data_IF_547069279158
#
_entry.id   IF_547069279158
#
_cell.length_a   1.000
_cell.length_b   1.000
_cell.length_c   1.000
_cell.angle_alpha   90.00
_cell.angle_beta   90.00
_cell.angle_gamma   90.00
#
_symmetry.space_group_name_H-M   'P 1'
#
loop_
_entity.id
_entity.type
_entity.pdbx_description
1 polymer ?
#
# COMPACT_ATOMS: atom_id res chain seq x y z
N UNK A 1 20.24 4.07 10.33
CA UNK A 1 19.38 4.06 11.41
C UNK A 1 18.42 2.77 10.84
N UNK A 2 18.02 1.91 12.20
CA UNK A 2 17.75 0.09 11.89
C UNK A 2 15.98 0.71 12.55
N UNK A 3 14.96 1.19 11.93
CA UNK A 3 13.66 0.79 11.51
C UNK A 3 13.22 -0.45 12.11
N UNK A 4 12.07 -0.03 13.29
CA UNK A 4 11.47 -1.36 13.66
C UNK A 4 10.02 -1.76 12.56
N UNK A 5 9.78 -1.03 11.74
CA UNK A 5 8.81 -1.00 10.79
C UNK A 5 8.76 0.41 9.99
N UNK A 6 8.25 0.32 8.63
CA UNK A 6 8.27 1.42 8.20
C UNK A 6 6.88 1.64 7.69
N UNK A 7 5.63 2.45 7.44
CA UNK A 7 4.51 2.65 6.52
C UNK A 7 4.31 3.10 5.52
N UNK A 8 3.73 2.80 4.53
CA UNK A 8 3.30 3.83 3.48
C UNK A 8 1.91 4.53 3.43
N UNK A 9 1.64 5.61 4.13
CA UNK A 9 0.28 6.40 4.08
C UNK A 9 0.33 7.26 3.23
N UNK A 10 -0.04 6.88 1.75
CA UNK A 10 -0.57 7.88 0.49
C UNK A 10 -1.50 7.72 0.14
N UNK A 11 -1.92 8.42 -1.02
CA UNK A 11 -2.91 9.01 -1.67
C UNK A 11 -2.93 7.58 -3.38
N UNK A 12 -3.55 7.26 -3.90
CA UNK A 12 -3.39 6.25 -4.74
C UNK A 12 -5.01 6.76 -5.89
N UNK A 13 -4.71 6.53 -6.98
CA UNK A 13 -5.87 5.94 -8.16
C UNK A 13 -6.70 4.40 -8.08
N UNK A 14 -7.90 5.08 -7.38
CA UNK A 14 -8.85 3.58 -7.84
C UNK A 14 -8.91 3.11 -8.70
N UNK A 15 -8.57 1.22 -8.97
CA UNK A 15 -9.03 0.93 -10.71
C UNK A 15 -9.99 -0.05 -10.42
N UNK A 16 -11.01 -0.06 -9.78
CA UNK A 16 -11.98 -0.57 -9.51
C UNK A 16 -13.32 0.19 -9.54
N UNK A 17 -14.80 -0.10 -10.30
CA UNK A 17 -15.44 1.04 -10.46
C UNK A 17 -16.47 0.62 -8.98
N UNK A 18 -16.57 -0.09 -7.99
CA UNK A 18 -17.38 0.02 -7.05
C UNK A 18 -15.91 0.54 -6.28
N UNK A 19 -15.18 1.03 -6.36
CA UNK A 19 -14.49 1.82 -4.92
C UNK A 19 -14.98 3.44 -5.20
N UNK A 20 -14.52 4.28 -3.96
CA UNK A 20 -15.42 5.74 -4.00
C UNK A 20 -13.86 6.53 -3.34
N UNK A 21 -13.82 7.78 -3.80
CA UNK A 21 -12.67 8.06 -3.09
C UNK A 21 -12.90 8.81 -1.84
N UNK A 22 -11.94 8.39 -0.91
CA UNK A 22 -11.76 8.60 0.21
C UNK A 22 -11.80 6.97 0.87
N UNK A 23 -12.20 6.03 0.32
CA UNK A 23 -12.00 4.55 0.26
C UNK A 23 -10.25 3.92 0.37
N UNK A 24 -10.04 3.00 1.06
CA UNK A 24 -8.72 2.62 1.81
C UNK A 24 -8.44 1.34 1.21
N UNK A 25 -6.58 1.12 0.26
CA UNK A 25 -6.58 0.37 -0.24
C UNK A 25 -5.27 -0.59 0.61
N UNK A 26 -5.36 -1.63 1.27
CA UNK A 26 -4.39 -2.49 2.14
C UNK A 26 -3.55 -3.48 1.00
N UNK A 27 -2.34 -2.96 0.76
CA UNK A 27 -1.52 -3.70 -0.37
C UNK A 27 -0.89 -5.27 0.42
N UNK A 28 -1.44 -6.34 -0.46
CA UNK A 28 -1.36 -7.37 0.16
C UNK A 28 -0.08 -7.98 -0.87
N UNK A 29 0.02 -7.61 -2.11
CA UNK A 29 0.95 -7.98 -3.06
C UNK A 29 0.95 -6.36 -4.14
N UNK A 30 2.35 -6.25 -4.93
CA UNK A 30 2.68 -5.36 -5.33
C UNK A 30 3.01 -5.72 -7.18
N UNK A 31 2.75 -4.77 -8.33
CA UNK A 31 2.95 -4.65 -9.40
C UNK A 31 3.91 -4.23 -9.58
N UNK A 32 5.34 -4.29 -9.76
CA UNK A 32 6.69 -3.59 -9.75
C UNK A 32 6.72 -2.79 -11.23
N UNK A 33 5.83 -1.86 -11.25
CA UNK A 33 6.34 -0.86 -13.04
C UNK A 33 7.18 0.42 -12.40
N UNK A 34 8.14 0.30 -11.18
CA UNK A 34 8.64 1.21 -10.64
C UNK A 34 10.03 1.77 -11.22
N UNK A 35 10.50 -0.02 -11.40
CA UNK A 35 11.92 -0.34 -12.54
C UNK A 35 13.29 0.31 -11.51
N UNK A 36 13.71 0.90 -11.19
CA UNK A 36 14.12 2.04 -10.25
C UNK A 36 15.16 0.34 -9.40
N UNK A 37 14.46 -0.41 -8.64
CA UNK A 37 14.95 -1.55 -8.02
C UNK A 37 15.58 -2.63 -8.55
N UNK A 38 15.25 -2.88 -10.01
CA UNK A 38 14.97 -3.76 -10.94
C UNK A 38 16.75 -4.66 -11.34
N UNK A 39 17.27 -3.65 -11.28
CA UNK A 39 18.78 -4.52 -11.09
C UNK A 39 19.53 -4.91 -9.87
N UNK A 40 19.19 -4.96 -8.72
CA UNK A 40 19.02 -5.10 -6.93
C UNK A 40 17.92 -6.27 -6.85
N UNK A 41 16.91 -6.13 -7.08
CA UNK A 41 15.94 -7.04 -7.19
C UNK A 41 14.99 -7.45 -8.32
N UNK A 42 15.45 -8.58 -8.98
CA UNK A 42 14.46 -8.47 -10.32
C UNK A 42 13.16 -8.86 -10.14
N UNK A 43 12.30 -8.24 -10.90
CA UNK A 43 10.85 -8.24 -10.79
C UNK A 43 10.02 -9.52 -10.49
N UNK A 44 10.60 -10.38 -11.16
CA UNK A 44 10.43 -11.75 -10.70
C UNK A 44 10.49 -12.55 -9.82
N UNK A 45 11.02 -11.85 -8.14
CA UNK A 45 11.24 -12.28 -7.14
C UNK A 45 10.14 -11.46 -6.26
N UNK A 46 9.68 -12.41 -5.62
CA UNK A 46 8.24 -11.92 -4.61
C UNK A 46 8.58 -11.19 -3.47
N UNK A 47 8.04 -10.44 -3.33
CA UNK A 47 8.06 -9.55 -2.22
C UNK A 47 6.55 -9.36 -1.67
N UNK A 48 6.94 -10.31 -0.28
CA UNK A 48 5.59 -10.72 0.69
C UNK A 48 4.69 -9.87 1.31
N UNK A 49 3.69 -10.15 1.83
CA UNK A 49 3.28 -8.92 2.91
C UNK A 49 3.89 -9.50 4.37
N UNK A 50 3.53 -8.83 5.06
CA UNK A 50 4.36 -9.05 6.44
C UNK A 50 2.91 -9.05 7.21
N UNK A 51 2.36 -10.17 7.85
CA UNK A 51 1.16 -10.63 8.24
C UNK A 51 1.06 -9.80 9.55
N UNK A 52 2.19 -9.49 10.43
CA UNK A 52 1.94 -8.52 11.63
C UNK A 52 1.62 -7.28 11.25
N UNK A 53 2.33 -6.80 10.42
CA UNK A 53 2.35 -5.30 9.68
C UNK A 53 0.25 -5.33 8.76
N UNK A 54 0.19 -6.17 8.18
CA UNK A 54 -1.01 -6.41 7.83
C UNK A 54 -2.34 -6.27 8.69
N UNK A 55 -2.26 -7.28 9.67
CA UNK A 55 -3.03 -7.44 10.89
C UNK A 55 -3.47 -5.59 11.45
N UNK A 56 -2.22 -4.95 11.99
CA UNK A 56 -1.85 -3.46 12.80
C UNK A 56 -3.12 -3.28 11.48
N UNK A 57 -2.49 -2.88 10.31
CA UNK A 57 -3.22 -1.88 9.33
C UNK A 57 -4.76 -2.01 9.24
N UNK A 58 -5.18 -3.31 9.18
CA UNK A 58 -6.55 -3.66 9.21
C UNK A 58 -7.68 -3.16 10.14
N UNK A 59 -6.37 -3.93 11.19
CA UNK A 59 -7.25 -3.38 12.74
C UNK A 59 -7.64 -1.85 13.40
N UNK A 60 -6.28 -1.47 12.61
CA UNK A 60 -6.54 0.15 13.13
C UNK A 60 -7.15 0.46 11.89
N UNK A 61 -7.57 0.34 11.03
CA UNK A 61 -8.62 0.64 9.70
C UNK A 61 -10.14 0.74 10.34
N UNK A 62 -10.15 -0.75 11.25
CA UNK A 62 -11.30 -1.19 11.57
C UNK A 62 -12.18 0.14 13.51
N UNK A 63 -10.55 0.19 13.77
CA UNK A 63 -11.32 1.00 14.87
C UNK A 63 -11.23 2.26 15.01
N UNK A 64 -10.56 3.19 13.53
CA UNK A 64 -10.57 4.39 13.66
C UNK A 64 -12.00 4.73 12.24
N UNK A 65 -12.15 3.96 11.58
CA UNK A 65 -13.28 4.53 10.55
C UNK A 65 -14.45 3.86 11.15
N UNK A 66 -14.35 3.28 12.69
CA UNK A 66 -15.38 2.80 13.39
C UNK A 66 -16.54 2.01 12.43
N UNK A 67 -15.82 1.11 11.83
CA UNK A 67 -16.11 -0.10 11.09
C UNK A 67 -15.87 -1.39 11.83
N UNK A 68 -16.81 -2.08 12.70
CA UNK A 68 -16.37 -3.27 13.11
C UNK A 68 -16.78 -4.19 11.99
N UNK A 69 -16.14 -6.13 12.55
CA UNK A 69 -16.56 -6.93 11.77
C UNK A 69 -15.76 -6.76 10.67
N UNK A 70 -16.96 -6.97 9.49
CA UNK A 70 -17.09 -7.51 8.06
C UNK A 70 -17.89 -5.94 7.61
N UNK A 71 -18.12 -4.80 8.32
CA UNK A 71 -18.84 -3.45 7.33
C UNK A 71 -17.33 -2.75 7.14
N UNK A 72 -16.07 -3.09 7.21
CA UNK A 72 -14.68 -2.48 6.64
C UNK A 72 -14.73 -2.53 5.43
N UNK A 73 -15.35 -4.26 5.37
CA UNK A 73 -14.88 -4.09 3.33
C UNK A 73 -15.58 -3.40 2.90
N UNK A 74 -16.69 -2.23 2.93
CA UNK A 74 -17.23 -1.42 2.50
C UNK A 74 -16.46 -0.66 2.31
N UNK A 75 -15.75 -0.19 3.08
CA UNK A 75 -14.51 1.14 3.07
C UNK A 75 -12.81 0.67 2.74
N UNK A 76 -12.42 -0.19 3.10
CA UNK A 76 -11.37 -1.04 3.29
C UNK A 76 -11.26 -2.16 1.88
N UNK A 77 -10.34 -2.14 0.76
CA UNK A 77 -10.09 -2.98 -0.19
C UNK A 77 -8.71 -3.58 -0.07
N UNK A 78 -8.65 -5.06 0.52
CA UNK A 78 -6.94 -5.60 0.13
C UNK A 78 -7.33 -5.78 -1.44
N UNK A 79 -5.91 -5.76 -1.80
CA UNK A 79 -5.71 -6.11 -3.31
C UNK A 79 -4.03 -5.60 -3.75
N UNK A 80 -3.68 -6.05 -4.97
CA UNK A 80 -2.66 -5.99 -5.70
C UNK A 80 -2.57 -4.31 -5.39
N UNK A 81 -1.44 -3.48 -5.32
CA UNK A 81 -1.47 -2.31 -6.13
C UNK A 81 -0.38 -2.42 -7.02
N UNK A 82 -0.62 -1.26 -8.24
CA UNK A 82 0.37 -1.40 -9.36
C UNK A 82 1.72 0.11 -8.77
N UNK A 83 2.62 -0.19 -8.68
CA UNK A 83 3.56 1.35 -8.65
C UNK A 83 4.44 1.30 -9.62
N UNK A 84 4.44 2.62 -10.23
CA UNK A 84 4.70 2.81 -11.57
C UNK A 84 5.55 4.27 -11.64
N UNK A 85 6.81 4.69 -12.40
CA UNK A 85 7.39 5.26 -12.62
C UNK A 85 6.95 6.35 -13.62
N UNK A 86 5.50 6.20 -14.30
CA UNK A 86 5.10 7.09 -15.44
C UNK A 86 4.08 7.84 -14.30
N UNK A 87 4.00 9.12 -14.37
CA UNK A 87 2.83 9.56 -13.69
C UNK A 87 1.86 10.13 -15.01
N UNK A 88 1.94 9.98 -16.14
CA UNK A 88 0.69 9.55 -17.40
C UNK A 88 0.64 8.73 -17.71
N UNK A 89 0.39 7.64 -17.05
CA UNK A 89 0.28 6.23 -17.54
C UNK A 89 -1.17 5.98 -17.85
N UNK A 90 -2.20 6.86 -17.98
CA UNK A 90 -3.56 7.00 -18.68
C UNK A 90 -3.11 7.05 -19.95
N UNK A 91 -2.28 7.85 -20.51
CA UNK A 91 -2.39 8.09 -21.77
C UNK A 91 -1.80 7.19 -22.44
N UNK A 92 -1.66 5.58 -21.83
CA UNK A 92 -0.75 4.55 -22.30
C UNK A 92 -1.53 3.51 -21.72
N UNK A 93 -3.23 3.72 -21.24
CA UNK A 93 -3.59 2.71 -20.54
C UNK A 93 -3.97 1.01 -21.02
N UNK A 94 -3.89 1.40 -22.52
CA UNK A 94 -3.67 0.32 -23.54
C UNK A 94 -3.06 -0.71 -23.40
N UNK A 95 -2.03 -0.32 -23.02
CA UNK A 95 -0.67 -0.64 -23.00
C UNK A 95 -0.55 -1.63 -21.37
N UNK A 96 -0.54 -0.72 -20.82
CA UNK A 96 -1.25 -1.19 -19.37
C UNK A 96 -2.16 -2.11 -18.78
N UNK A 97 -3.55 -2.33 -19.53
CA UNK A 97 -4.21 -2.80 -19.37
C UNK A 97 -4.56 -4.46 -18.92
N UNK A 98 -3.74 -5.27 -19.81
CA UNK A 98 -3.23 -6.34 -19.96
C UNK A 98 -2.62 -6.60 -18.26
N UNK A 99 -1.62 -6.30 -18.09
CA UNK A 99 -0.77 -6.48 -17.28
C UNK A 99 -1.61 -6.16 -15.19
N UNK A 100 -2.52 -5.10 -15.90
CA UNK A 100 -3.20 -4.78 -14.32
C UNK A 100 -4.19 -5.60 -14.44
N UNK A 101 -5.08 -6.21 -15.63
CA UNK A 101 -6.17 -7.73 -15.44
C UNK A 101 -5.33 -8.73 -14.65
N UNK A 102 -4.10 -9.33 -15.46
CA UNK A 102 -3.09 -10.27 -14.58
C UNK A 102 -2.76 -10.18 -13.70
N UNK A 103 -2.29 -8.70 -13.11
CA UNK A 103 -2.14 -8.69 -11.54
C UNK A 103 -3.61 -8.65 -10.70
N UNK A 104 -4.60 -8.78 -10.99
CA UNK A 104 -6.08 -8.24 -10.46
C UNK A 104 -5.19 -6.86 -9.46
N UNK A 105 -5.19 -5.62 -10.13
CA UNK A 105 -4.78 -4.40 -9.99
C UNK A 105 -5.87 -3.91 -8.96
N UNK A 106 -5.68 -3.49 -8.09
CA UNK A 106 -6.93 -2.79 -7.55
C UNK A 106 -6.67 -0.74 -6.99
N UNK A 107 -5.35 -0.59 -7.26
CA UNK A 107 -5.17 0.68 -6.87
C UNK A 107 -3.50 1.09 -7.75
N UNK A 108 -3.52 2.20 -8.50
CA UNK A 108 -1.91 2.47 -8.71
C UNK A 108 -1.32 3.75 -7.92
N UNK A 109 -0.36 3.76 -7.17
CA UNK A 109 0.47 4.41 -7.06
C UNK A 109 2.11 5.09 -7.81
N UNK A 110 2.97 5.79 -6.91
CA UNK A 110 4.08 5.44 -7.31
C UNK A 110 5.36 5.30 -6.61
N UNK A 111 5.24 5.05 -4.89
CA UNK A 111 6.46 4.83 -4.12
C UNK A 111 6.02 3.74 -3.63
N UNK A 112 4.28 2.84 -3.44
CA UNK A 112 4.55 1.46 -2.14
C UNK A 112 5.27 0.27 -2.70
N UNK A 113 4.97 -0.38 -4.07
CA UNK A 113 6.11 -1.31 -3.84
C UNK A 113 7.95 -1.02 -3.82
N UNK A 114 8.18 0.46 -4.16
CA UNK A 114 9.38 0.99 -3.81
C UNK A 114 9.83 0.72 -2.60
N UNK A 115 8.83 0.78 -1.48
CA UNK A 115 9.22 0.73 -0.02
C UNK A 115 9.38 -0.40 0.43
N UNK A 116 8.07 -1.12 0.02
CA UNK A 116 8.29 -2.30 -0.16
C UNK A 116 9.22 -3.34 -0.19
N UNK A 117 9.64 -3.48 -1.40
CA UNK A 117 11.04 -3.62 -1.72
C UNK A 117 12.29 -3.25 -0.89
N UNK A 118 12.37 -2.03 -0.85
CA UNK A 118 13.38 -1.86 0.16
C UNK A 118 12.96 -2.40 1.90
N UNK A 119 12.09 -2.37 2.10
CA UNK A 119 11.26 -2.93 3.60
C UNK A 119 12.16 -4.62 3.51
N UNK A 120 12.13 -4.80 2.83
CA UNK A 120 12.70 -6.72 1.99
C UNK A 120 13.70 -6.51 2.05
N UNK A 121 14.68 -5.73 1.23
CA UNK A 121 15.72 -5.89 1.17
C UNK A 121 16.68 -5.27 2.28
N UNK A 122 16.38 -4.53 3.37
CA UNK A 122 16.63 -4.29 4.41
C UNK A 122 16.43 -5.10 5.87
N UNK A 123 15.57 -5.79 5.73
CA UNK A 123 14.62 -6.41 6.76
C UNK A 123 14.26 -5.66 7.71
N UNK A 124 13.23 -4.73 7.16
CA UNK A 124 12.80 -3.55 7.94
C UNK A 124 11.40 -4.11 7.76
N UNK A 125 10.18 -4.02 8.61
CA UNK A 125 8.96 -4.81 8.58
C UNK A 125 8.53 -3.35 7.60
N UNK A 126 7.45 -4.01 6.93
CA UNK A 126 6.57 -2.77 5.79
C UNK A 126 5.51 -3.50 5.75
N UNK A 127 4.52 -2.05 5.02
CA UNK A 127 3.22 -2.30 4.72
C UNK A 127 3.10 -0.78 4.25
N UNK A 128 1.42 -1.30 3.55
CA UNK A 128 0.97 -0.12 2.88
C UNK A 128 -0.55 -0.03 2.98
N UNK A 129 -0.69 1.20 3.46
CA UNK A 129 -2.43 1.25 3.46
C UNK A 129 -2.05 3.02 2.58
N UNK A 130 -3.17 2.90 1.63
CA UNK A 130 -3.59 3.82 0.35
C UNK A 130 -4.76 4.44 0.72
N UNK A 131 -5.38 6.01 0.48
CA UNK A 131 -6.42 6.62 0.02
C UNK A 131 -6.82 6.65 -1.20
N UNK A 132 -7.48 6.76 -1.62
CA UNK A 132 -8.06 6.62 -2.69
C UNK A 132 -8.30 8.11 -3.13
N UNK A 133 -7.70 8.70 -3.91
CA UNK A 133 -7.87 10.23 -4.19
C UNK A 133 -8.59 10.74 -5.61
N UNK A 134 -9.11 9.85 -6.33
CA UNK A 134 -8.76 9.64 -7.75
C UNK A 134 -9.77 8.22 -8.41
N UNK A 135 -10.48 8.43 -9.37
CA UNK A 135 -10.49 7.08 -9.86
C UNK A 135 -10.21 6.95 -11.62
N UNK A 136 -8.66 7.26 -12.55
CA UNK A 136 -8.54 7.61 -13.56
C UNK A 136 -9.29 6.41 -14.58
N UNK A 137 -9.49 5.46 -14.52
CA UNK A 137 -10.67 4.42 -15.58
C UNK A 137 -12.17 4.90 -15.63
N UNK A 138 -12.64 6.00 -14.72
CA UNK A 138 -13.84 6.56 -14.14
C UNK A 138 -14.50 7.79 -14.77
N UNK A 139 -13.47 8.24 -15.31
CA UNK A 139 -13.97 9.73 -15.34
C UNK A 139 -13.39 10.92 -14.62
N UNK A 140 -13.28 9.96 -13.04
CA UNK A 140 -12.70 10.98 -12.12
C UNK A 140 -11.69 11.56 -11.47
N UNK A 141 -10.55 11.72 -12.88
CA UNK A 141 -8.90 12.15 -12.72
C UNK A 141 -8.77 13.71 -11.64
N UNK A 142 -8.19 13.18 -10.74
CA UNK A 142 -7.73 14.42 -10.29
C UNK A 142 -6.90 15.91 -10.97
N UNK A 143 -7.25 16.70 -11.47
CA UNK A 143 -5.95 17.25 -11.87
C UNK A 143 -5.49 18.24 -10.95
N UNK A 144 -4.47 19.18 -10.84
CA UNK A 144 -3.43 19.37 -10.30
C UNK A 144 -4.31 21.18 -9.69
N UNK A 145 -4.54 21.40 -8.98
CA UNK A 145 -5.35 22.21 -7.54
C UNK A 145 -6.59 21.89 -7.70
N UNK A 146 -7.01 20.82 -7.89
CA UNK A 146 -8.57 20.12 -7.45
C UNK A 146 -8.44 19.56 -6.12
N UNK A 147 -9.24 20.49 -5.37
CA UNK A 147 -9.66 19.84 -4.05
C UNK A 147 -10.81 19.36 -3.79
N UNK A 148 -10.13 17.57 -4.04
CA UNK A 148 -11.74 17.04 -3.87
C UNK A 148 -11.61 16.94 -2.61
N UNK A 149 -12.83 17.74 -1.96
CA UNK A 149 -13.45 17.68 -0.73
C UNK A 149 -14.08 15.97 0.10
N UNK A 150 -13.91 15.38 -0.29
CA UNK A 150 -13.98 13.47 -0.01
C UNK A 150 -12.79 13.51 0.67
N UNK A 151 -11.82 14.21 -0.19
CA UNK A 151 -10.68 13.30 0.32
C UNK A 151 -9.72 14.33 1.15
N UNK A 152 -9.65 15.42 0.95
CA UNK A 152 -9.39 16.35 2.20
C UNK A 152 -10.08 16.14 3.36
N UNK A 153 -11.35 15.59 3.68
CA UNK A 153 -12.00 14.71 4.84
C UNK A 153 -11.79 13.68 5.68
N UNK A 154 -10.62 12.56 4.36
CA UNK A 154 -9.95 11.36 4.39
C UNK A 154 -8.81 11.92 4.95
N UNK A 155 -8.31 12.97 4.78
CA UNK A 155 -6.83 13.17 5.25
C UNK A 155 -6.61 12.44 6.49
N UNK A 156 -6.95 13.69 7.40
CA UNK A 156 -7.36 13.12 9.14
C UNK A 156 -7.23 11.77 9.47
N UNK A 157 -8.45 10.80 9.24
CA UNK A 157 -8.82 9.82 9.33
C UNK A 157 -7.29 8.78 9.21
N UNK A 158 -7.10 8.72 8.02
CA UNK A 158 -5.90 7.94 7.13
C UNK A 158 -4.90 8.14 7.97
N UNK A 159 -4.06 9.34 8.10
CA UNK A 159 -3.18 9.53 9.07
C UNK A 159 -3.40 8.86 10.29
N UNK A 160 -4.79 8.79 11.54
CA UNK A 160 -5.28 8.43 12.30
C UNK A 160 -4.62 6.92 12.62
N UNK A 161 -5.28 5.97 10.98
CA UNK A 161 -5.40 4.72 10.83
C UNK A 161 -3.51 4.38 10.78
N UNK A 162 -2.84 4.99 10.45
CA UNK A 162 -1.40 5.17 10.17
C UNK A 162 -0.75 5.36 11.88
N UNK A 163 -1.04 6.14 12.74
CA UNK A 163 -0.57 6.55 13.80
C UNK A 163 -1.15 5.05 14.82
N UNK A 164 -2.22 4.54 14.36
CA UNK A 164 -2.84 3.53 15.52
C UNK A 164 -1.94 2.41 14.75
N UNK A 165 -2.37 1.96 13.44
CA UNK A 165 -1.34 0.85 13.36
C UNK A 165 0.43 0.94 13.97
N UNK A 166 0.73 1.99 14.20
CA UNK A 166 2.40 2.32 14.76
C UNK A 166 2.31 1.78 16.30
N UNK A 167 1.30 2.09 17.06
CA UNK A 167 1.00 1.42 18.20
C UNK A 167 0.48 0.56 18.84
N UNK A 168 -0.37 -0.02 17.44
CA UNK A 168 -0.31 -1.59 17.41
C UNK A 168 0.96 -2.36 17.89
N UNK A 169 1.46 -1.92 16.13
CA UNK A 169 2.88 -2.44 16.07
C UNK A 169 3.96 -2.67 17.14
N UNK A 170 4.03 -1.20 17.99
CA UNK A 170 4.87 -1.11 19.24
C UNK A 170 4.09 -2.14 20.59
N UNK A 171 3.07 -1.95 20.37
CA UNK A 171 2.55 -3.67 21.65
C UNK A 171 2.73 -4.70 20.84
N UNK A 172 3.09 -5.29 20.06
CA UNK A 172 3.47 -6.39 19.72
C UNK A 172 5.24 -6.74 19.91
N UNK A 173 5.78 -5.68 20.14
CA UNK A 173 7.23 -5.42 20.85
C UNK A 173 8.13 -6.52 20.17
N UNK A 174 8.52 -7.34 20.56
CA UNK A 174 9.63 -8.72 19.50
C UNK A 174 8.63 -9.03 18.33
N UNK A 175 7.70 -9.59 18.76
CA UNK A 175 6.45 -10.06 17.77
C UNK A 175 6.38 -9.50 16.45
N UNK A 176 6.71 -8.68 16.06
CA UNK A 176 6.45 -7.72 15.03
C UNK A 176 7.56 -8.00 13.86
N UNK A 177 8.92 -8.50 14.88
CA UNK A 177 10.02 -9.03 13.62
C UNK A 177 9.90 -10.26 13.99
N UNK A 178 9.33 -11.20 12.98
CA UNK A 178 9.46 -12.32 12.18
C UNK A 178 10.78 -12.61 11.43
N UNK A 179 10.65 -13.85 11.12
CA UNK A 179 11.94 -15.01 10.40
C UNK A 179 11.20 -14.53 8.92
N UNK A 180 10.63 -13.63 8.35
CA UNK A 180 9.98 -13.93 6.99
C UNK A 180 11.38 -13.03 5.75
N UNK A 181 12.10 -12.36 6.69
CA UNK A 181 13.26 -11.22 5.87
C UNK A 181 14.49 -12.10 5.89
N UNK A 182 14.45 -13.10 6.67
CA UNK A 182 15.74 -13.49 6.50
C UNK A 182 16.67 -13.93 5.84
N UNK A 183 17.90 -14.10 5.55
CA UNK A 183 18.44 -14.41 4.25
C UNK A 183 19.30 -15.70 4.80
N UNK A 184 19.84 -16.78 4.20
CA UNK A 184 20.71 -17.69 4.35
C UNK A 184 21.96 -17.34 5.12
N UNK A 185 22.97 -16.31 5.32
CA UNK A 185 23.39 -15.57 5.44
C UNK A 185 23.50 -14.39 6.42
N UNK A 186 22.48 -14.46 7.22
CA UNK A 186 21.60 -13.04 8.12
C UNK A 186 22.57 -12.86 9.31
N UNK A 187 22.71 -11.72 9.05
CA UNK A 187 23.47 -10.99 10.28
C UNK A 187 23.09 -11.49 11.00
N UNK A 188 24.13 -11.73 12.40
CA UNK A 188 23.71 -11.66 14.21
C UNK A 188 22.92 -10.42 14.80
N UNK A 189 23.27 -9.29 13.95
CA UNK A 189 22.78 -8.06 14.68
C UNK A 189 21.51 -7.61 13.75
N UNK A 190 20.37 -7.68 14.53
CA UNK A 190 19.36 -6.54 13.60
C UNK A 190 19.23 -5.12 14.10
#
# INVERSE_FOLDING_TARGET
>A
MRPHAWLMIGHCGGLRESQRIGDYVLAHAYLRDDHVLDSVLPPDIPVPSIAEVQRALYDATKSVSGMPGEEVKQRLRTGTVVTTDDRNWELRYSASALRFNLSRAVAVDMESATIAAQGYRFRVPYGTLLCVSDKPLHGEIKLPGQANRFYEGAISEHLQIGIHAVELLRAEGDKLHSRKLRTFNEPPFR
#
